data_IF_501284329041
#
_entry.id   IF_501284329041
#
_cell.length_a   1.000
_cell.length_b   1.000
_cell.length_c   1.000
_cell.angle_alpha   90.00
_cell.angle_beta   90.00
_cell.angle_gamma   90.00
#
_symmetry.space_group_name_H-M   'P 1'
#
loop_
_entity.id
_entity.type
_entity.pdbx_description
1 polymer ?
#
# COMPACT_ATOMS: atom_id res chain seq x y z
N UNK A 1 -6.18 -14.88 -26.03
CA UNK A 1 -5.04 -15.66 -26.92
C UNK A 1 -4.51 -17.00 -26.22
N UNK A 2 -5.42 -18.53 -26.36
CA UNK A 2 -4.34 -19.18 -25.51
C UNK A 2 -2.84 -19.71 -25.86
N UNK A 3 -1.39 -19.40 -25.52
CA UNK A 3 -0.27 -19.91 -25.95
C UNK A 3 -0.64 -21.90 -25.80
N UNK A 4 -0.09 -21.55 -27.83
CA UNK A 4 -0.07 -22.29 -28.03
C UNK A 4 0.62 -24.01 -27.32
N UNK A 5 0.40 -25.03 -26.87
CA UNK A 5 1.47 -26.34 -26.00
C UNK A 5 2.95 -26.06 -26.89
N UNK A 6 3.10 -26.07 -27.51
CA UNK A 6 4.43 -25.89 -28.96
C UNK A 6 4.63 -24.76 -27.79
N UNK A 7 4.47 -23.45 -27.68
CA UNK A 7 5.45 -22.38 -26.98
C UNK A 7 5.29 -22.80 -25.97
N UNK A 8 4.71 -23.16 -24.69
CA UNK A 8 5.20 -23.61 -23.42
C UNK A 8 6.25 -24.94 -23.58
N UNK A 9 6.11 -25.53 -24.49
CA UNK A 9 7.38 -26.51 -24.01
C UNK A 9 8.91 -25.51 -24.55
N UNK A 10 8.57 -24.66 -25.69
CA UNK A 10 9.61 -23.80 -25.93
C UNK A 10 9.97 -22.41 -24.87
N UNK A 11 9.30 -22.29 -24.40
CA UNK A 11 9.90 -21.41 -22.77
C UNK A 11 9.98 -22.38 -21.76
N UNK A 12 9.77 -23.51 -21.33
CA UNK A 12 9.48 -24.11 -20.31
C UNK A 12 11.59 -24.56 -21.15
N UNK A 13 11.83 -25.02 -21.82
CA UNK A 13 12.96 -25.54 -22.75
C UNK A 13 14.28 -24.36 -22.53
N UNK A 14 13.53 -22.59 -22.25
CA UNK A 14 14.44 -21.50 -22.37
C UNK A 14 14.89 -21.57 -20.37
N UNK A 15 13.66 -21.75 -19.91
CA UNK A 15 14.12 -21.61 -18.52
C UNK A 15 15.00 -22.90 -17.82
N UNK A 16 14.83 -24.21 -18.57
CA UNK A 16 16.11 -24.82 -18.10
C UNK A 16 17.32 -24.09 -18.36
N UNK A 17 17.73 -23.64 -19.36
CA UNK A 17 19.17 -23.04 -19.55
C UNK A 17 19.46 -21.84 -18.25
N UNK A 18 18.33 -21.38 -17.50
CA UNK A 18 18.84 -20.55 -16.76
C UNK A 18 19.84 -21.90 -15.60
N UNK A 19 20.92 -21.61 -15.18
CA UNK A 19 21.11 -22.52 -13.92
C UNK A 19 21.14 -21.45 -12.72
N UNK A 20 20.21 -22.06 -12.06
CA UNK A 20 19.59 -21.35 -10.81
C UNK A 20 20.08 -22.43 -9.75
N UNK A 21 21.45 -22.02 -9.00
CA UNK A 21 22.14 -22.92 -8.04
C UNK A 21 21.56 -22.03 -6.67
N UNK A 22 20.77 -22.17 -6.44
CA UNK A 22 20.52 -21.82 -5.33
C UNK A 22 19.44 -22.59 -4.92
N UNK A 23 19.16 -22.80 -3.64
CA UNK A 23 18.14 -24.14 -2.60
C UNK A 23 17.04 -23.28 -1.82
N UNK A 24 16.22 -23.29 -2.19
CA UNK A 24 15.20 -21.97 -1.47
C UNK A 24 15.17 -22.47 0.57
N UNK A 25 15.91 -23.78 0.48
CA UNK A 25 16.43 -23.65 2.35
C UNK A 25 17.41 -22.61 2.47
N UNK A 26 18.87 -22.76 1.23
CA UNK A 26 19.80 -21.14 1.85
C UNK A 26 18.93 -19.56 1.77
N UNK A 27 17.65 -19.69 0.96
CA UNK A 27 16.95 -18.49 1.44
C UNK A 27 16.45 -18.03 2.52
N UNK A 28 16.17 -19.55 3.32
CA UNK A 28 14.96 -19.36 4.71
C UNK A 28 16.65 -18.73 5.86
N UNK A 29 17.37 -19.91 5.66
CA UNK A 29 18.67 -19.68 6.51
C UNK A 29 19.43 -18.14 6.47
N UNK A 30 19.67 -17.47 5.51
CA UNK A 30 19.90 -16.48 5.22
C UNK A 30 19.05 -15.02 5.92
N UNK A 31 17.52 -15.47 5.65
CA UNK A 31 16.47 -14.92 6.26
C UNK A 31 16.38 -14.60 7.85
N UNK A 32 16.86 -16.11 8.43
CA UNK A 32 16.77 -16.33 9.99
C UNK A 32 18.38 -15.50 10.40
N UNK A 33 19.20 -15.89 9.93
CA UNK A 33 20.11 -14.90 9.63
C UNK A 33 20.31 -13.18 9.87
N UNK A 34 19.23 -13.19 8.76
CA UNK A 34 19.18 -11.11 9.13
C UNK A 34 18.64 -10.72 10.20
N UNK A 35 17.29 -11.55 10.34
CA UNK A 35 16.38 -11.87 11.58
C UNK A 35 17.46 -11.76 12.79
N UNK A 36 17.97 -12.70 13.30
CA UNK A 36 18.93 -12.88 14.25
C UNK A 36 20.22 -11.75 14.45
N UNK A 37 20.77 -11.58 13.30
CA UNK A 37 22.33 -10.51 13.76
C UNK A 37 21.79 -9.32 13.35
N UNK A 38 20.82 -9.14 12.69
CA UNK A 38 20.91 -7.36 11.85
C UNK A 38 19.56 -6.96 12.42
N UNK A 39 18.82 -6.91 12.27
CA UNK A 39 17.18 -6.06 12.67
C UNK A 39 16.84 -5.74 13.93
N UNK A 40 17.56 -5.95 15.30
CA UNK A 40 18.04 -5.52 16.54
C UNK A 40 18.78 -4.44 16.84
N UNK A 41 19.16 -3.41 16.20
CA UNK A 41 18.77 -2.46 15.26
C UNK A 41 19.61 -2.64 13.50
N UNK A 42 18.81 -2.54 12.44
CA UNK A 42 19.42 -2.30 11.26
C UNK A 42 19.71 -1.01 11.32
N UNK A 43 21.27 -1.22 10.94
CA UNK A 43 22.31 0.48 10.95
C UNK A 43 22.33 0.66 9.61
N UNK A 44 22.12 1.97 9.12
CA UNK A 44 23.05 2.14 7.79
C UNK A 44 23.41 3.50 7.45
N UNK A 45 25.50 3.62 7.41
CA UNK A 45 25.81 4.82 7.20
C UNK A 45 25.41 5.30 8.61
N UNK A 46 25.45 4.45 9.59
CA UNK A 46 25.18 5.04 11.27
C UNK A 46 23.89 5.99 11.83
N UNK A 47 23.30 5.03 11.03
CA UNK A 47 21.33 5.82 11.23
C UNK A 47 21.03 4.23 11.37
N UNK A 48 20.01 4.58 12.31
CA UNK A 48 19.09 3.52 12.36
C UNK A 48 18.09 3.39 11.28
N UNK A 49 17.88 2.26 10.54
CA UNK A 49 16.72 2.29 9.59
C UNK A 49 15.84 1.60 9.76
N UNK A 50 15.85 0.51 10.91
CA UNK A 50 14.53 -0.73 10.99
C UNK A 50 15.04 -1.09 13.10
N UNK A 51 13.91 -0.47 13.50
CA UNK A 51 14.43 -0.97 15.25
C UNK A 51 12.60 -1.80 15.56
N UNK A 52 13.65 -2.75 16.44
CA UNK A 52 11.95 -3.18 17.25
C UNK A 52 11.24 -2.44 18.57
N UNK A 53 10.29 -2.14 18.47
CA UNK A 53 9.52 -1.27 19.30
C UNK A 53 9.76 -2.02 21.01
N UNK A 54 10.18 -3.42 21.23
CA UNK A 54 10.00 -4.11 22.27
C UNK A 54 11.13 -5.11 21.83
N UNK A 55 11.12 -6.29 22.55
CA UNK A 55 12.07 -7.81 22.01
C UNK A 55 10.96 -8.18 20.33
N UNK A 56 12.46 -8.46 19.96
CA UNK A 56 12.13 -8.98 18.67
C UNK A 56 11.44 -10.42 18.54
N UNK A 57 10.28 -10.69 18.12
CA UNK A 57 9.43 -11.83 17.97
C UNK A 57 8.97 -12.21 17.02
N UNK A 58 8.60 -13.68 16.92
CA UNK A 58 7.69 -14.17 15.42
C UNK A 58 6.51 -14.41 16.80
N UNK A 59 5.37 -14.03 16.13
CA UNK A 59 4.43 -14.47 16.70
C UNK A 59 3.59 -15.84 16.16
N UNK A 60 2.73 -16.81 16.13
CA UNK A 60 2.13 -17.95 15.79
C UNK A 60 0.43 -18.04 16.19
N UNK A 61 -0.16 -17.74 15.09
CA UNK A 61 -1.55 -17.65 15.78
C UNK A 61 -2.33 -18.50 15.12
N UNK A 62 -3.21 -19.49 15.88
CA UNK A 62 -3.61 -20.76 14.66
C UNK A 62 -5.28 -20.04 14.09
N UNK A 63 -5.06 -20.70 12.73
CA UNK A 63 -6.75 -19.56 12.06
C UNK A 63 -7.81 -19.75 12.66
N UNK A 64 -8.31 -21.25 13.44
CA UNK A 64 -9.43 -21.50 14.08
C UNK A 64 -9.68 -20.57 15.20
N UNK A 65 -8.86 -20.21 15.94
CA UNK A 65 -9.13 -19.65 16.97
C UNK A 65 -8.82 -18.11 17.40
N UNK A 66 -8.10 -17.90 16.46
CA UNK A 66 -7.85 -16.30 15.89
C UNK A 66 -9.22 -15.62 14.99
N UNK A 67 -9.58 -16.17 14.39
CA UNK A 67 -10.93 -15.70 13.40
C UNK A 67 -12.12 -15.54 14.32
N UNK A 68 -12.27 -16.36 15.54
CA UNK A 68 -13.22 -16.42 16.16
C UNK A 68 -12.74 -15.29 17.86
N UNK A 69 -11.33 -14.77 17.58
CA UNK A 69 -11.45 -14.28 18.93
C UNK A 69 -12.26 -12.49 18.92
N UNK A 70 -12.79 -12.35 20.29
CA UNK A 70 -12.84 -11.03 20.46
C UNK A 70 -12.11 -10.13 20.12
N UNK A 71 -12.13 -8.98 19.88
CA UNK A 71 -11.40 -7.47 19.87
C UNK A 71 -12.25 -6.42 20.31
N UNK A 72 -10.79 -5.21 20.51
CA UNK A 72 -11.22 -4.30 21.25
C UNK A 72 -11.71 -3.04 20.70
N UNK A 73 -12.28 -3.55 19.43
CA UNK A 73 -13.18 -2.43 18.64
C UNK A 73 -13.90 -2.57 18.37
N UNK A 74 -15.08 -1.94 18.64
CA UNK A 74 -16.80 -2.34 18.61
C UNK A 74 -16.99 -2.09 17.19
N UNK A 75 -16.41 -0.88 16.59
CA UNK A 75 -16.54 0.02 15.27
C UNK A 75 -15.38 -0.18 14.55
N UNK A 76 -15.41 -0.39 13.23
CA UNK A 76 -14.27 -0.38 12.66
C UNK A 76 -14.65 0.51 10.70
N UNK A 77 -13.81 1.54 10.47
CA UNK A 77 -13.95 2.13 9.59
C UNK A 77 -12.80 1.97 8.48
N UNK A 78 -12.99 1.79 7.64
CA UNK A 78 -12.41 1.51 6.02
C UNK A 78 -12.16 2.78 5.10
N UNK A 79 -10.91 3.01 5.03
CA UNK A 79 -10.97 4.11 3.76
C UNK A 79 -10.06 3.87 2.73
N UNK A 80 -10.92 4.22 1.40
CA UNK A 80 -10.53 3.84 0.24
C UNK A 80 -10.45 4.78 -0.72
N UNK A 81 -9.52 4.73 -1.92
CA UNK A 81 -10.14 6.18 -2.92
C UNK A 81 -9.63 4.99 -4.33
N UNK A 82 -10.99 5.04 -4.92
CA UNK A 82 -10.54 4.53 -6.56
C UNK A 82 -10.18 5.72 -7.78
N UNK A 83 -9.95 5.25 -8.49
CA UNK A 83 -9.19 5.70 -9.57
C UNK A 83 -9.78 5.80 -11.14
N UNK A 84 -10.12 6.65 -12.19
CA UNK A 84 -10.23 6.38 -13.60
C UNK A 84 -9.06 7.14 -14.18
N UNK A 85 -8.15 6.18 -14.03
CA UNK A 85 -6.67 6.10 -14.59
C UNK A 85 -6.49 7.64 -15.43
N UNK A 86 -5.06 8.18 -15.56
CA UNK A 86 -5.10 9.40 -16.01
C UNK A 86 -5.32 9.37 -17.80
N UNK A 87 -6.14 10.18 -18.06
CA UNK A 87 -7.01 10.06 -19.56
C UNK A 87 -6.84 11.19 -20.54
N UNK A 88 -5.66 10.94 -21.51
CA UNK A 88 -5.39 11.72 -23.12
C UNK A 88 -5.96 12.48 -23.76
N UNK A 89 -6.10 13.60 -24.03
CA UNK A 89 -7.51 13.62 -24.81
C UNK A 89 -6.74 14.66 -25.95
N UNK A 90 -7.44 14.33 -27.28
CA UNK A 90 -6.38 14.83 -28.53
C UNK A 90 -6.49 16.38 -28.64
N UNK A 91 -7.25 17.14 -27.45
CA UNK A 91 -6.98 18.71 -27.65
C UNK A 91 -5.81 18.78 -26.74
N UNK A 92 -4.98 17.81 -25.98
CA UNK A 92 -3.90 17.93 -25.14
C UNK A 92 -4.45 18.30 -23.47
N UNK A 93 -5.35 17.78 -23.07
CA UNK A 93 -5.62 17.91 -22.00
C UNK A 93 -5.61 16.37 -21.45
N UNK A 94 -4.88 16.32 -20.22
CA UNK A 94 -5.21 15.03 -19.41
C UNK A 94 -5.16 15.42 -18.06
N UNK A 95 -6.24 14.00 -17.32
CA UNK A 95 -6.71 14.36 -16.10
C UNK A 95 -7.26 13.47 -15.83
N UNK A 96 -6.80 13.10 -14.69
CA UNK A 96 -7.12 11.94 -13.44
C UNK A 96 -8.50 12.24 -12.22
N UNK A 97 -9.24 11.48 -12.22
CA UNK A 97 -10.88 11.16 -11.53
C UNK A 97 -9.91 10.07 -10.32
N UNK A 98 -10.30 11.06 -9.42
CA UNK A 98 -10.10 10.30 -8.00
C UNK A 98 -11.61 10.34 -7.44
N UNK A 99 -12.01 9.09 -6.45
CA UNK A 99 -13.24 9.27 -5.65
C UNK A 99 -12.56 8.55 -4.11
N UNK A 100 -12.95 9.21 -3.14
CA UNK A 100 -12.59 8.39 -1.66
C UNK A 100 -14.17 8.10 -1.13
N UNK A 101 -14.26 7.19 -0.52
CA UNK A 101 -15.15 6.76 0.16
C UNK A 101 -14.66 6.00 1.88
N UNK A 102 -15.53 6.28 2.66
CA UNK A 102 -15.45 5.53 3.88
C UNK A 102 -16.60 4.66 3.60
N UNK A 103 -16.04 3.46 5.12
CA UNK A 103 -17.09 2.28 5.25
C UNK A 103 -17.00 1.93 6.37
N UNK A 104 -18.27 1.54 7.40
CA UNK A 104 -18.12 1.34 8.60
C UNK A 104 -18.31 -0.27 8.72
N UNK A 105 -18.10 -0.77 9.85
CA UNK A 105 -18.55 -1.76 10.55
C UNK A 105 -19.04 -1.70 11.72
N UNK A 106 -19.74 -1.78 12.52
CA UNK A 106 -21.53 -2.40 11.79
C UNK A 106 -21.40 -1.39 10.91
N UNK A 107 -22.76 -1.15 9.90
CA UNK A 107 -22.90 -0.43 9.14
C UNK A 107 -23.15 0.59 8.88
N UNK A 108 -22.93 1.86 8.57
CA UNK A 108 -23.54 3.47 8.69
C UNK A 108 -24.02 3.86 6.75
N UNK A 109 -25.00 3.62 6.87
CA UNK A 109 -25.68 3.49 5.52
C UNK A 109 -25.37 5.16 4.96
N UNK A 110 -25.50 6.12 6.00
CA UNK A 110 -25.05 7.75 5.66
C UNK A 110 -23.64 7.90 5.19
N UNK A 111 -22.91 7.45 6.10
CA UNK A 111 -21.43 7.37 5.42
C UNK A 111 -20.85 6.41 4.29
N UNK A 112 -21.75 5.90 4.29
CA UNK A 112 -21.28 4.50 3.00
C UNK A 112 -21.89 5.67 1.85
N UNK A 113 -22.92 6.63 1.64
CA UNK A 113 -22.96 7.60 0.44
C UNK A 113 -22.52 8.77 0.57
N UNK A 114 -21.34 9.02 1.46
CA UNK A 114 -20.17 9.71 1.03
C UNK A 114 -19.11 10.17 0.10
N UNK A 115 -18.98 10.80 -0.52
CA UNK A 115 -17.60 11.01 -1.83
C UNK A 115 -16.86 12.32 -1.02
N UNK A 116 -15.61 11.82 -1.71
CA UNK A 116 -15.03 13.22 -2.14
C UNK A 116 -14.25 12.81 -3.34
N UNK A 117 -14.31 13.58 -4.07
CA UNK A 117 -14.03 13.16 -5.41
C UNK A 117 -12.77 14.59 -6.10
N UNK A 118 -11.74 14.21 -6.53
CA UNK A 118 -10.59 15.13 -7.46
C UNK A 118 -10.57 14.92 -8.55
N UNK A 119 -10.69 15.64 -9.27
CA UNK A 119 -10.00 15.96 -10.65
C UNK A 119 -8.73 16.86 -10.70
N UNK A 120 -7.70 15.68 -11.11
CA UNK A 120 -6.36 16.49 -11.41
C UNK A 120 -6.66 16.49 -12.82
N UNK A 121 -5.82 17.73 -13.13
CA UNK A 121 -6.32 18.51 -14.77
C UNK A 121 -4.69 19.01 -15.02
N UNK A 122 -3.70 18.32 -16.48
CA UNK A 122 -2.71 18.76 -16.26
C UNK A 122 -2.69 18.89 -18.42
N UNK A 123 -2.10 20.10 -18.57
CA UNK A 123 -2.14 20.64 -20.03
C UNK A 123 -0.84 21.45 -20.74
N UNK A 124 -0.31 20.87 -21.80
CA UNK A 124 0.79 21.44 -21.86
C UNK A 124 0.82 22.64 -22.67
N UNK A 125 -0.73 23.27 -22.92
CA UNK A 125 -0.89 24.92 -24.01
C UNK A 125 -0.86 25.71 -22.14
N UNK A 126 -0.20 26.38 -22.22
CA UNK A 126 -0.06 27.58 -21.24
C UNK A 126 -1.30 28.52 -21.43
N UNK A 127 -2.22 28.59 -22.39
CA UNK A 127 -3.10 29.32 -22.39
C UNK A 127 -4.35 28.96 -22.17
N UNK A 128 -4.80 27.16 -21.71
CA UNK A 128 -5.36 26.62 -21.00
C UNK A 128 -5.53 27.00 -19.34
N UNK A 129 -6.52 27.97 -18.80
CA UNK A 129 -6.71 28.70 -17.39
C UNK A 129 -7.75 27.68 -16.84
N UNK A 130 -7.13 27.54 -15.79
CA UNK A 130 -8.22 25.98 -14.63
C UNK A 130 -8.49 27.60 -13.36
N UNK A 131 -10.23 27.51 -13.50
CA UNK A 131 -10.22 28.11 -12.03
C UNK A 131 -10.26 27.48 -11.43
N UNK A 132 -9.17 27.47 -10.26
CA UNK A 132 -9.54 26.43 -9.28
C UNK A 132 -10.34 26.46 -8.41
N UNK A 133 -11.71 25.62 -8.13
CA UNK A 133 -12.77 26.19 -7.10
C UNK A 133 -12.18 25.32 -5.88
N UNK A 134 -12.79 25.97 -5.12
CA UNK A 134 -12.89 25.50 -3.93
C UNK A 134 -13.81 24.47 -3.65
N UNK A 135 -13.49 23.44 -2.29
CA UNK A 135 -14.73 22.23 -2.40
C UNK A 135 -15.66 23.16 -2.56
N UNK A 136 -16.60 22.52 -3.42
CA UNK A 136 -18.32 22.15 -3.69
C UNK A 136 -18.84 20.86 -2.86
N UNK A 137 -20.11 21.04 -2.64
CA UNK A 137 -20.62 20.01 -2.17
C UNK A 137 -21.65 19.94 -3.38
N UNK A 138 -22.34 18.90 -3.63
CA UNK A 138 -23.59 18.90 -4.76
C UNK A 138 -24.73 19.19 -3.68
N UNK A 139 -25.83 19.39 -4.48
CA UNK A 139 -27.09 19.55 -3.80
C UNK A 139 -28.07 18.28 -3.11
N UNK A 140 -27.57 17.33 -3.09
CA UNK A 140 -27.85 16.17 -1.92
C UNK A 140 -26.84 16.17 -0.97
N UNK A 141 -25.88 16.65 -1.14
CA UNK A 141 -25.25 16.78 0.34
C UNK A 141 -24.33 15.14 0.78
N UNK A 142 -23.93 14.90 -0.14
CA UNK A 142 -23.36 13.89 -0.04
C UNK A 142 -22.34 13.58 -1.14
N UNK A 143 -21.56 14.34 -2.14
CA UNK A 143 -20.46 14.24 -3.21
C UNK A 143 -19.89 15.67 -2.93
N UNK A 144 -18.70 15.90 -2.43
CA UNK A 144 -17.57 16.70 -1.98
C UNK A 144 -16.93 16.99 -3.22
N UNK A 145 -16.41 17.66 -4.13
CA UNK A 145 -15.39 17.83 -5.45
C UNK A 145 -14.63 19.20 -5.02
N UNK A 146 -13.48 18.79 -6.00
CA UNK A 146 -12.70 19.64 -5.97
C UNK A 146 -12.05 19.36 -7.79
N UNK A 147 -11.26 20.74 -8.32
CA UNK A 147 -10.68 20.41 -9.29
C UNK A 147 -9.27 21.08 -8.99
N UNK A 148 -8.15 20.87 -9.64
CA UNK A 148 -6.58 21.19 -9.18
C UNK A 148 -6.12 20.96 -10.75
N UNK A 149 -5.37 21.76 -10.84
CA UNK A 149 -4.05 21.88 -11.97
C UNK A 149 -3.11 20.86 -11.62
N UNK A 150 -2.27 20.00 -12.40
CA UNK A 150 -1.21 19.50 -11.76
C UNK A 150 0.17 20.66 -12.01
N UNK A 151 1.25 20.40 -11.51
CA UNK A 151 2.28 20.70 -11.43
C UNK A 151 2.80 20.57 -12.74
N UNK A 152 3.54 21.98 -13.30
CA UNK A 152 4.27 21.82 -14.99
C UNK A 152 5.40 21.53 -14.60
N UNK A 153 5.31 20.26 -15.62
CA UNK A 153 6.98 19.16 -15.81
C UNK A 153 7.51 19.37 -17.10
N UNK A 154 9.27 19.02 -17.14
CA UNK A 154 9.49 19.68 -18.68
C UNK A 154 8.47 18.51 -19.59
N UNK A 155 8.72 16.89 -18.83
CA UNK A 155 7.94 15.25 -19.53
C UNK A 155 6.76 15.61 -18.47
N UNK A 156 6.10 15.21 -19.51
CA UNK A 156 4.71 14.35 -18.75
C UNK A 156 5.29 13.66 -18.18
N UNK A 157 4.40 13.25 -16.79
CA UNK A 157 4.64 11.99 -15.74
C UNK A 157 2.97 12.04 -15.26
N UNK A 158 2.38 10.23 -15.95
CA UNK A 158 1.31 10.28 -15.45
C UNK A 158 0.74 9.94 -13.95
N UNK A 159 1.66 9.39 -13.27
CA UNK A 159 2.07 9.25 -11.66
C UNK A 159 1.84 10.52 -11.18
N UNK A 160 1.79 11.55 -11.96
CA UNK A 160 1.87 12.95 -10.81
C UNK A 160 0.99 13.19 -10.74
N UNK A 161 0.23 13.51 -11.91
CA UNK A 161 -1.68 13.41 -11.81
C UNK A 161 -2.67 12.28 -11.12
N UNK A 162 -2.04 11.11 -11.13
CA UNK A 162 -2.74 10.37 -10.92
C UNK A 162 -2.75 9.83 -8.95
N UNK A 163 -1.30 10.17 -8.40
CA UNK A 163 -0.73 10.84 -7.22
C UNK A 163 -1.81 11.91 -6.83
N UNK A 164 -1.76 13.19 -7.01
CA UNK A 164 -2.22 14.25 -6.54
C UNK A 164 -3.48 13.98 -6.49
N UNK A 165 -4.46 13.36 -7.27
CA UNK A 165 -5.69 13.43 -7.12
C UNK A 165 -6.31 12.25 -6.26
N UNK A 166 -5.44 10.69 -6.26
CA UNK A 166 -5.45 10.35 -5.08
C UNK A 166 -5.50 10.44 -4.00
N UNK A 167 -4.39 10.65 -3.48
CA UNK A 167 -4.12 11.16 -2.16
C UNK A 167 -4.39 12.62 -1.43
N UNK A 168 -5.30 13.12 -2.74
CA UNK A 168 -6.24 14.14 -1.65
C UNK A 168 -7.21 14.07 -1.56
N UNK A 169 -8.01 13.19 -2.61
CA UNK A 169 -9.33 12.49 -2.20
C UNK A 169 -9.61 12.17 -1.09
N UNK A 170 -8.82 11.16 -0.91
CA UNK A 170 -8.14 10.14 0.47
C UNK A 170 -8.08 10.74 1.64
N UNK A 171 -6.88 11.92 1.62
CA UNK A 171 -7.07 12.46 2.75
C UNK A 171 -7.90 13.21 3.29
N UNK A 172 -8.48 14.20 2.71
CA UNK A 172 -9.45 14.76 2.41
C UNK A 172 -11.35 14.11 3.17
N UNK A 173 -10.89 13.04 2.65
CA UNK A 173 -12.35 12.36 2.73
C UNK A 173 -12.20 12.08 4.47
N UNK A 174 -10.90 12.10 4.62
CA UNK A 174 -10.44 10.73 6.03
C UNK A 174 -11.14 11.94 6.86
N UNK A 175 -10.25 13.40 6.70
CA UNK A 175 -10.23 14.36 7.68
C UNK A 175 -11.58 15.08 7.91
N UNK A 176 -12.55 14.79 6.93
CA UNK A 176 -14.14 15.39 6.62
C UNK A 176 -14.78 14.75 7.84
N UNK A 177 -14.67 13.34 7.69
CA UNK A 177 -15.30 12.10 8.69
C UNK A 177 -14.79 11.78 9.72
N UNK A 178 -13.55 12.36 10.26
CA UNK A 178 -12.94 12.01 11.48
C UNK A 178 -13.42 11.91 12.80
N UNK A 179 -14.73 12.99 12.97
CA UNK A 179 -15.41 12.94 13.76
C UNK A 179 -16.52 11.89 14.17
N UNK A 180 -16.78 10.92 12.87
CA UNK A 180 -17.51 9.58 12.69
C UNK A 180 -16.86 8.68 13.04
N UNK A 181 -15.61 8.62 13.15
CA UNK A 181 -14.69 7.64 14.10
C UNK A 181 -14.59 7.38 15.35
N UNK A 182 -14.99 5.89 15.97
CA UNK A 182 -14.70 6.70 17.22
C UNK A 182 -13.75 5.65 17.44
N UNK A 183 -13.81 4.26 16.74
CA UNK A 183 -12.70 3.39 17.65
C UNK A 183 -11.52 2.68 16.77
N UNK A 184 -11.44 2.75 15.36
CA UNK A 184 -10.77 2.04 14.85
C UNK A 184 -10.85 3.02 13.09
N UNK A 185 -9.86 3.95 12.85
CA UNK A 185 -9.42 4.01 11.27
C UNK A 185 -8.33 3.51 10.50
N UNK A 186 -9.25 2.47 9.89
CA UNK A 186 -8.03 1.54 8.76
C UNK A 186 -7.82 2.39 6.98
N UNK A 187 -6.58 2.89 6.80
CA UNK A 187 -6.55 2.83 5.29
C UNK A 187 -6.59 1.89 4.48
N UNK A 188 -6.44 1.66 3.18
CA UNK A 188 -6.45 0.94 2.32
C UNK A 188 -5.14 1.07 1.69
N UNK A 189 -4.06 0.62 2.12
CA UNK A 189 -2.83 0.67 1.85
C UNK A 189 -1.75 1.68 3.42
N UNK A 190 -0.79 2.31 2.62
CA UNK A 190 0.28 2.42 3.70
C UNK A 190 -0.62 4.02 4.50
N UNK A 191 0.29 4.40 5.67
CA UNK A 191 -0.51 5.44 6.67
C UNK A 191 0.05 6.70 6.15
N UNK A 192 0.94 6.69 5.13
CA UNK A 192 1.33 8.25 4.40
C UNK A 192 1.25 7.75 3.07
N UNK A 193 1.33 9.29 2.18
CA UNK A 193 1.36 8.98 1.14
C UNK A 193 3.03 8.60 0.02
N UNK A 194 3.19 7.16 0.45
CA UNK A 194 3.97 6.53 -0.48
C UNK A 194 4.46 6.76 -1.91
N UNK A 195 3.85 7.17 -2.49
CA UNK A 195 3.87 7.00 -4.37
C UNK A 195 4.00 8.25 -4.37
N UNK A 196 3.56 9.35 -3.38
CA UNK A 196 4.61 10.89 -4.07
C UNK A 196 5.46 10.78 -3.61
N UNK A 197 5.58 10.51 -1.83
CA UNK A 197 6.82 10.72 -1.11
C UNK A 197 8.61 10.15 -2.13
N UNK A 198 8.02 8.97 -3.25
CA UNK A 198 8.95 8.40 -3.93
C UNK A 198 9.58 9.36 -5.42
N UNK A 199 8.99 10.38 -5.12
CA UNK A 199 8.87 11.49 -6.52
C UNK A 199 10.76 11.53 -6.50
N UNK A 200 11.09 11.95 -5.00
CA UNK A 200 12.50 12.29 -4.81
C UNK A 200 13.47 11.34 -5.19
N UNK A 201 12.66 9.89 -5.31
CA UNK A 201 13.65 8.75 -6.05
C UNK A 201 13.61 8.49 -7.20
N UNK A 202 12.97 8.91 -7.68
CA UNK A 202 12.25 8.51 -9.60
C UNK A 202 13.21 9.66 -10.30
N UNK A 203 12.83 11.09 -10.36
CA UNK A 203 13.94 11.66 -11.22
C UNK A 203 14.14 12.95 -10.54
N UNK A 204 15.41 13.70 -11.02
CA UNK A 204 15.34 14.68 -10.43
C UNK A 204 14.63 15.84 -10.14
N UNK A 205 13.27 16.55 -11.59
CA UNK A 205 12.66 17.15 -11.70
C UNK A 205 11.69 17.10 -11.07
N UNK A 206 11.32 15.72 -10.45
CA UNK A 206 9.90 15.37 -9.83
C UNK A 206 10.59 15.35 -7.65
N UNK A 207 11.83 15.56 -8.12
CA UNK A 207 12.19 15.67 -6.35
C UNK A 207 12.17 17.28 -6.48
N UNK A 208 12.13 18.11 -6.90
CA UNK A 208 11.91 19.53 -7.30
C UNK A 208 10.37 20.12 -7.54
N UNK A 209 9.69 19.17 -7.71
CA UNK A 209 7.97 19.46 -7.58
C UNK A 209 7.90 18.81 -6.16
N UNK A 210 8.39 18.03 -5.77
CA UNK A 210 7.93 17.74 -4.32
C UNK A 210 8.77 18.66 -2.99
N UNK A 211 9.45 19.29 -3.42
CA UNK A 211 10.48 20.42 -2.59
C UNK A 211 9.45 21.80 -2.90
N UNK A 212 9.21 21.93 -4.28
CA UNK A 212 8.97 23.43 -4.71
C UNK A 212 7.46 24.06 -4.50
N UNK A 213 6.47 22.91 -4.51
CA UNK A 213 5.60 22.78 -5.27
C UNK A 213 4.39 22.83 -3.97
N UNK A 214 3.30 23.81 -3.84
CA UNK A 214 2.58 23.46 -2.77
C UNK A 214 1.90 22.69 -2.77
N UNK A 215 1.10 22.01 -3.57
CA UNK A 215 0.41 20.67 -3.78
C UNK A 215 0.78 19.62 -3.03
N UNK A 216 1.99 18.74 -3.40
CA UNK A 216 2.58 17.76 -2.56
C UNK A 216 2.28 18.21 -1.19
N UNK A 217 3.13 19.60 -0.65
CA UNK A 217 3.13 19.76 0.71
C UNK A 217 1.91 19.65 1.39
N UNK A 218 0.69 20.33 0.54
CA UNK A 218 -0.60 20.34 1.00
C UNK A 218 -1.53 18.95 1.50
N UNK A 219 -0.91 17.95 0.89
CA UNK A 219 -1.63 16.17 0.51
C UNK A 219 -0.62 15.86 2.40
N UNK A 220 0.95 16.15 1.80
CA UNK A 220 0.97 15.30 3.04
C UNK A 220 0.42 16.31 4.53
N UNK A 221 0.57 17.28 4.40
CA UNK A 221 -0.17 18.17 5.79
C UNK A 221 -1.58 17.46 6.03
N UNK A 222 -1.88 17.24 5.27
CA UNK A 222 -3.63 16.68 5.26
C UNK A 222 -3.18 15.22 6.39
N UNK A 223 -2.43 14.61 5.89
CA UNK A 223 -2.06 13.09 6.39
C UNK A 223 -1.43 13.34 7.74
N UNK A 224 -0.84 14.15 8.06
CA UNK A 224 -0.19 14.73 9.15
C UNK A 224 -1.00 15.57 10.57
N UNK A 225 -2.33 16.16 9.57
CA UNK A 225 -3.22 16.79 10.86
C UNK A 225 -3.56 15.43 10.79
N UNK A 226 -3.80 14.24 9.92
CA UNK A 226 -5.00 13.28 10.06
C UNK A 226 -4.49 12.58 11.46
N UNK A 227 -3.32 12.28 11.78
CA UNK A 227 -2.76 11.53 12.72
C UNK A 227 -2.81 12.57 14.09
N UNK A 228 -2.58 13.85 14.04
CA UNK A 228 -2.64 14.78 14.76
C UNK A 228 -4.31 14.53 15.65
N UNK A 229 -5.14 14.80 14.42
CA UNK A 229 -6.92 14.18 15.21
C UNK A 229 -7.01 13.48 16.06
N UNK A 230 -6.38 11.77 15.29
CA UNK A 230 -6.78 10.84 16.16
C UNK A 230 -5.91 10.35 16.97
N UNK A 231 -4.73 11.10 16.85
CA UNK A 231 -4.36 11.18 18.26
C UNK A 231 -4.87 12.17 19.84
N UNK A 232 -5.53 13.40 19.07
CA UNK A 232 -6.13 14.29 20.30
C UNK A 232 -7.51 13.12 20.66
N UNK A 233 -7.92 12.79 19.60
CA UNK A 233 -9.09 11.52 19.63
C UNK A 233 -9.01 10.50 20.84
N UNK A 234 -7.82 10.04 20.99
CA UNK A 234 -7.50 8.43 21.63
C UNK A 234 -7.98 7.45 20.93
N UNK A 235 -8.24 7.68 19.19
CA UNK A 235 -8.51 6.82 18.56
C UNK A 235 -7.60 6.53 17.47
N UNK A 236 -7.00 4.74 17.41
CA UNK A 236 -6.29 4.32 17.07
C UNK A 236 -6.89 4.66 14.87
N UNK A 237 -5.28 4.95 14.18
CA UNK A 237 -5.46 5.08 12.68
C UNK A 237 -4.29 4.50 11.99
N UNK A 238 -4.83 3.70 11.49
CA UNK A 238 -3.64 2.54 11.05
C UNK A 238 -3.64 2.32 9.24
N UNK A 239 -2.66 1.80 8.88
CA UNK A 239 -2.73 1.64 7.46
C UNK A 239 -2.11 0.08 7.38
N UNK A 240 -3.36 -0.50 6.29
CA UNK A 240 -3.35 -1.68 5.58
C UNK A 240 -2.89 -1.99 4.57
N UNK A 241 -1.43 -2.32 4.04
CA UNK A 241 -1.17 -2.38 2.76
C UNK A 241 -0.99 -3.75 2.70
N UNK A 242 -2.06 -4.42 1.41
CA UNK A 242 -2.10 -5.30 1.16
C UNK A 242 -0.70 -6.31 0.16
N UNK A 243 0.10 -5.29 -0.60
CA UNK A 243 1.39 -5.80 -1.00
C UNK A 243 2.44 -4.52 -1.21
N UNK A 244 2.70 -4.82 0.74
CA UNK A 244 4.01 -4.20 0.76
C UNK A 244 5.34 -4.60 -0.52
N UNK A 245 5.45 -3.37 -1.09
CA UNK A 245 6.66 -3.48 -2.20
C UNK A 245 8.30 -2.63 -2.03
N UNK A 246 8.22 -1.93 -0.12
CA UNK A 246 9.12 -1.65 -0.09
C UNK A 246 10.31 -2.61 0.34
N UNK A 247 11.67 -1.75 -0.42
CA UNK A 247 13.09 -2.88 -0.44
C UNK A 247 14.51 -2.35 0.43
N UNK A 248 14.18 -0.98 1.24
CA UNK A 248 14.50 -0.18 2.66
C UNK A 248 15.40 -1.34 3.40
N UNK A 249 14.87 -2.17 3.84
CA UNK A 249 15.98 -3.26 4.68
C UNK A 249 16.73 -4.49 3.82
N UNK A 250 16.31 -4.93 2.57
CA UNK A 250 16.74 -5.97 1.57
C UNK A 250 17.73 -4.73 1.15
N UNK A 251 17.89 -4.21 0.50
CA UNK A 251 18.84 -3.30 0.46
C UNK A 251 20.08 -2.83 1.22
N UNK A 252 19.56 -2.30 2.37
CA UNK A 252 20.63 -1.64 3.24
C UNK A 252 21.67 -3.34 3.63
N UNK A 253 20.64 -4.97 4.29
CA UNK A 253 20.87 -5.84 4.06
C UNK A 253 22.12 -6.36 2.95
N UNK A 254 21.93 -6.15 1.50
CA UNK A 254 22.77 -6.31 0.64
C UNK A 254 24.13 -5.61 0.51
N UNK A 255 23.66 -3.80 0.77
CA UNK A 255 25.03 -3.03 0.55
C UNK A 255 26.38 -3.42 2.26
N UNK A 256 25.59 -4.17 2.74
CA UNK A 256 25.89 -3.87 4.26
C UNK A 256 26.78 -5.59 4.50
N UNK A 257 26.11 -6.51 3.89
CA UNK A 257 26.33 -7.91 4.19
C UNK A 257 26.28 -8.91 2.95
N UNK A 258 26.54 -7.84 1.42
CA UNK A 258 26.89 -8.79 0.50
C UNK A 258 25.61 -9.95 -0.29
N UNK A 259 24.63 -10.17 0.71
CA UNK A 259 23.60 -11.47 0.18
C UNK A 259 22.81 -10.65 0.88
N UNK A 260 21.31 -11.23 -0.09
CA UNK A 260 19.90 -10.31 -0.48
C UNK A 260 19.26 -10.72 -1.13
N UNK A 261 19.00 -12.08 -1.25
CA UNK A 261 18.12 -13.03 -2.51
C UNK A 261 16.99 -12.43 -3.05
N UNK A 262 16.14 -11.68 -2.21
CA UNK A 262 14.89 -11.45 -1.68
C UNK A 262 14.86 -9.99 -2.78
N UNK A 263 13.97 -9.74 -3.89
CA UNK A 263 13.56 -8.81 -4.37
C UNK A 263 12.93 -7.66 -3.58
N UNK A 264 12.71 -7.77 -2.56
CA UNK A 264 12.10 -6.50 -1.77
C UNK A 264 11.59 -7.27 0.20
N UNK A 265 11.12 -6.02 1.06
CA UNK A 265 11.22 -6.93 2.38
C UNK A 265 10.11 -7.61 2.32
N UNK A 266 9.37 -7.93 1.82
CA UNK A 266 8.21 -8.73 2.03
C UNK A 266 8.08 -9.90 1.83
N UNK A 267 8.83 -10.32 0.43
CA UNK A 267 9.59 -11.52 0.15
C UNK A 267 10.91 -12.19 0.95
N UNK A 268 11.63 -11.11 1.66
CA UNK A 268 12.55 -11.33 2.99
C UNK A 268 11.65 -12.22 4.49
N UNK A 269 10.50 -11.13 4.54
CA UNK A 269 9.27 -11.41 5.82
C UNK A 269 8.64 -12.95 5.82
N UNK A 270 8.27 -13.23 4.47
CA UNK A 270 7.73 -14.27 3.91
C UNK A 270 8.40 -15.67 4.20
N UNK A 271 9.77 -15.63 3.92
CA UNK A 271 10.50 -16.74 4.10
C UNK A 271 10.82 -16.81 5.68
N UNK A 272 11.06 -15.62 6.25
CA UNK A 272 10.70 -15.88 7.90
C UNK A 272 10.08 -16.06 8.33
N UNK A 273 8.95 -15.75 8.27
CA UNK A 273 7.85 -16.09 8.92
C UNK A 273 6.81 -17.27 8.28
N UNK A 274 7.29 -18.14 7.15
CA UNK A 274 6.47 -19.14 6.66
C UNK A 274 7.19 -20.48 7.06
N UNK A 275 6.01 -21.22 7.73
CA UNK A 275 6.29 -22.65 8.12
C UNK A 275 5.71 -23.50 7.83
N UNK A 276 6.28 -24.86 7.82
CA UNK A 276 6.20 -26.50 6.86
C UNK A 276 7.47 -26.92 7.62
N UNK A 277 7.42 -28.35 6.74
CA UNK A 277 8.52 -28.96 6.35
C UNK A 277 9.04 -29.47 5.52
N UNK A 278 9.79 -30.35 5.46
CA UNK A 278 10.39 -30.92 3.74
C UNK A 278 9.72 -32.08 4.02
N UNK A 279 8.59 -32.21 3.16
CA UNK A 279 8.47 -33.66 2.72
C UNK A 279 9.14 -34.38 1.37
N UNK A 280 9.09 -36.11 1.49
CA UNK A 280 9.52 -36.94 0.41
C UNK A 280 8.35 -36.11 -0.75
N UNK A 281 8.62 -36.13 -1.74
CA UNK A 281 8.27 -35.67 -3.37
C UNK A 281 8.01 -36.96 -4.23
N UNK A 282 6.78 -37.96 -4.10
CA UNK A 282 6.75 -39.09 -4.09
C UNK A 282 6.66 -38.82 -5.68
N UNK A 283 5.94 -37.69 -6.35
CA UNK A 283 5.50 -37.05 -7.66
C UNK A 283 6.34 -37.01 -8.46
N UNK A 284 7.61 -36.26 -8.13
CA UNK A 284 8.88 -36.16 -8.63
C UNK A 284 9.93 -37.07 -8.82
N UNK A 285 9.49 -38.10 -8.32
CA UNK A 285 10.47 -39.56 -8.44
C UNK A 285 10.12 -39.79 -9.74
N UNK A 286 11.31 -40.02 -10.77
CA UNK A 286 11.34 -40.67 -11.76
C UNK A 286 11.15 -42.68 -11.62
N UNK A 287 10.55 -42.81 -11.96
CA UNK A 287 10.66 -44.33 -11.75
C UNK A 287 11.75 -45.16 -11.48
N UNK A 288 12.20 -44.93 -12.95
CA UNK A 288 13.82 -45.38 -13.09
C UNK A 288 15.05 -45.08 -12.39
N UNK A 289 14.85 -43.83 -11.23
CA UNK A 289 16.11 -43.27 -10.56
C UNK A 289 16.06 -43.43 -9.43
N UNK A 290 17.34 -44.72 -9.09
CA UNK A 290 17.53 -45.33 -7.45
C UNK A 290 17.94 -44.31 -6.51
N UNK A 291 17.98 -43.14 -6.88
CA UNK A 291 18.26 -41.79 -6.35
C UNK A 291 17.38 -41.50 -5.19
N UNK A 292 17.79 -40.56 -4.00
CA UNK A 292 17.06 -40.21 -3.05
C UNK A 292 15.94 -39.70 -3.38
N UNK A 293 15.17 -39.96 -2.96
CA UNK A 293 13.64 -38.90 -2.89
C UNK A 293 13.27 -37.68 -3.32
N UNK A 294 13.76 -36.67 -4.23
CA UNK A 294 13.17 -35.69 -4.55
C UNK A 294 12.52 -35.17 -3.10
N UNK A 295 12.96 -33.79 -2.43
CA UNK A 295 12.00 -33.26 -1.38
C UNK A 295 11.31 -32.10 -2.02
N UNK A 296 10.28 -32.19 -1.09
CA UNK A 296 9.51 -30.36 -1.51
C UNK A 296 9.28 -29.94 -0.05
N UNK A 297 8.66 -28.91 0.08
CA UNK A 297 8.72 -28.17 1.10
C UNK A 297 6.85 -27.98 1.56
N UNK A 298 6.17 -28.49 2.16
CA UNK A 298 5.06 -28.22 2.50
C UNK A 298 4.58 -27.37 3.48
N UNK A 299 4.10 -26.19 3.47
CA UNK A 299 3.64 -25.69 4.13
C UNK A 299 2.51 -25.82 5.16
N UNK A 300 2.79 -25.35 5.96
CA UNK A 300 1.90 -24.91 7.26
C UNK A 300 0.88 -24.09 7.23
N UNK A 301 -0.80 -24.41 7.02
CA UNK A 301 -1.66 -23.72 6.41
C UNK A 301 -2.39 -23.23 7.68
N UNK A 302 -2.05 -24.06 9.03
CA UNK A 302 -3.10 -24.27 9.81
C UNK A 302 -2.99 -22.99 10.65
N UNK A 303 -1.48 -21.81 10.72
CA UNK A 303 -1.42 -20.71 11.60
C UNK A 303 -0.95 -19.85 10.91
N UNK A 304 -1.76 -18.52 10.81
CA UNK A 304 -1.46 -16.89 10.47
C UNK A 304 0.27 -16.82 11.43
N UNK A 305 1.40 -16.54 11.23
CA UNK A 305 2.35 -15.63 11.47
C UNK A 305 2.32 -14.69 11.51
N UNK A 306 3.20 -13.87 12.64
CA UNK A 306 3.41 -12.50 12.39
C UNK A 306 4.91 -11.97 13.42
N UNK A 307 5.05 -10.65 13.13
CA UNK A 307 6.54 -9.96 13.53
C UNK A 307 5.87 -9.45 15.06
N UNK A 308 6.79 -8.74 15.60
CA UNK A 308 6.34 -8.30 16.65
C UNK A 308 6.65 -6.91 15.89
N UNK A 309 6.14 -5.52 16.28
CA UNK A 309 6.04 -4.01 16.16
C UNK A 309 7.96 -3.66 15.91
N UNK A 310 8.20 -2.87 14.44
CA UNK A 310 9.11 -2.06 14.20
C UNK A 310 9.12 -0.78 14.27
N UNK A 311 9.93 -0.08 14.40
CA UNK A 311 9.98 1.44 14.09
C UNK A 311 10.57 1.80 12.49
N UNK A 312 10.36 2.03 11.43
CA UNK A 312 10.79 2.19 10.18
C UNK A 312 11.55 3.29 9.64
N UNK A 313 12.40 3.42 9.70
CA UNK A 313 12.97 4.81 9.28
C UNK A 313 14.34 5.08 7.81
N UNK A 314 13.82 4.00 7.01
CA UNK A 314 13.98 3.41 5.25
C UNK A 314 13.23 4.21 4.76
N UNK A 315 14.13 4.01 3.30
CA UNK A 315 13.10 4.65 2.04
C UNK A 315 12.03 5.85 2.40
N UNK A 316 10.96 5.86 2.11
CA UNK A 316 9.61 7.01 1.97
C UNK A 316 9.55 6.76 3.63
N UNK A 317 9.61 6.11 4.28
CA UNK A 317 9.42 6.43 5.84
C UNK A 317 9.93 7.29 6.80
N UNK A 318 11.42 7.29 6.32
CA UNK A 318 12.57 8.48 6.36
C UNK A 318 11.68 10.16 6.45
N UNK A 319 11.26 10.35 5.34
CA UNK A 319 10.78 11.67 5.55
C UNK A 319 9.88 12.15 6.91
N UNK A 320 9.35 10.92 6.91
CA UNK A 320 8.12 11.14 8.34
C UNK A 320 8.77 10.99 9.90
N UNK A 321 10.01 10.62 9.55
CA UNK A 321 10.93 9.85 10.78
C UNK A 321 10.99 11.44 11.92
N UNK A 322 12.14 11.11 12.81
CA UNK A 322 12.40 12.18 13.84
C UNK A 322 13.42 13.07 13.06
N UNK A 323 14.60 13.32 12.52
CA UNK A 323 15.10 13.47 11.68
C UNK A 323 14.86 13.70 10.07
N UNK A 324 13.58 13.65 9.28
CA UNK A 324 12.83 13.77 8.16
C UNK A 324 12.29 15.13 8.53
N UNK A 325 12.24 15.90 7.60
CA UNK A 325 11.43 17.51 7.37
C UNK A 325 9.88 17.69 7.37
N UNK A 326 9.51 16.59 7.15
CA UNK A 326 7.79 15.99 6.64
C UNK A 326 7.52 16.90 5.35
N UNK A 327 8.32 17.50 4.18
CA UNK A 327 8.34 18.53 3.31
C UNK A 327 7.98 19.93 3.50
N UNK A 328 8.59 19.99 4.84
CA UNK A 328 8.43 21.42 5.45
C UNK A 328 6.92 21.41 6.26
N UNK A 329 6.25 20.84 5.96
CA UNK A 329 5.20 20.84 7.09
C UNK A 329 5.28 20.63 8.40
N UNK A 330 4.91 21.57 9.33
CA UNK A 330 4.67 22.06 10.26
C UNK A 330 3.88 20.80 11.38
N UNK A 331 4.86 20.05 12.39
CA UNK A 331 4.42 18.94 13.11
C UNK A 331 4.37 19.59 14.55
N UNK A 332 2.54 18.96 14.81
CA UNK A 332 2.57 19.93 16.48
C UNK A 332 2.62 18.52 17.11
N UNK A 333 3.24 17.16 17.26
CA UNK A 333 3.54 16.48 17.98
C UNK A 333 4.99 16.86 17.88
N UNK A 334 5.32 15.78 19.13
CA UNK A 334 7.24 15.49 19.33
C UNK A 334 7.10 14.77 17.95
N UNK A 335 8.28 15.19 17.17
CA UNK A 335 8.88 14.53 15.90
C UNK A 335 8.47 12.83 15.71
N UNK A 336 9.25 12.08 16.63
CA UNK A 336 8.83 10.72 16.91
C UNK A 336 7.58 10.43 16.59
N UNK A 337 6.45 10.87 16.86
CA UNK A 337 5.38 10.72 17.28
C UNK A 337 4.61 10.16 15.48
N UNK A 338 5.13 11.06 14.47
CA UNK A 338 5.54 10.29 13.35
C UNK A 338 5.50 9.36 12.51
N UNK A 339 6.67 8.97 13.12
CA UNK A 339 7.25 7.62 12.87
C UNK A 339 6.56 6.78 12.24
N UNK A 340 6.54 5.98 11.44
CA UNK A 340 5.70 4.70 10.82
C UNK A 340 6.48 3.65 11.31
N UNK A 341 5.31 2.59 11.93
CA UNK A 341 5.68 1.62 12.98
C UNK A 341 4.61 0.87 12.10
N UNK A 342 4.78 -0.99 12.20
CA UNK A 342 4.85 -2.02 11.43
C UNK A 342 4.91 -3.06 12.33
N UNK A 343 4.16 -4.20 12.20
CA UNK A 343 4.34 -5.46 11.97
C UNK A 343 3.83 -6.34 10.53
N UNK A 344 4.83 -7.14 10.07
CA UNK A 344 4.45 -8.05 9.04
C UNK A 344 3.22 -8.90 9.32
N UNK A 345 2.58 -9.55 8.85
CA UNK A 345 1.57 -10.42 8.95
C UNK A 345 1.47 -11.10 8.16
N UNK A 346 1.79 -13.00 7.71
CA UNK A 346 1.81 -13.29 6.98
C UNK A 346 0.59 -14.71 6.92
N UNK A 347 -0.48 -14.55 5.94
CA UNK A 347 -1.32 -15.45 5.65
C UNK A 347 -0.50 -16.80 4.62
N UNK A 348 -0.84 -18.08 4.91
CA UNK A 348 0.02 -19.42 4.29
C UNK A 348 -0.92 -19.84 3.77
N UNK A 349 -2.46 -19.48 3.94
CA UNK A 349 -3.62 -20.09 2.81
C UNK A 349 -3.76 -19.35 1.36
N UNK A 350 -3.19 -18.25 1.60
CA UNK A 350 -3.47 -17.30 0.56
C UNK A 350 -1.92 -17.15 -0.30
N UNK A 351 -0.64 -17.62 0.64
CA UNK A 351 0.62 -16.98 0.57
C UNK A 351 0.74 -15.86 -0.04
N UNK A 352 0.26 -14.58 1.07
CA UNK A 352 0.35 -13.66 0.99
C UNK A 352 0.61 -12.90 2.58
N UNK A 353 1.58 -11.53 2.30
CA UNK A 353 1.86 -10.89 3.41
C UNK A 353 1.65 -10.13 3.41
N UNK A 354 0.91 -9.20 4.86
CA UNK A 354 0.22 -7.83 5.01
C UNK A 354 1.71 -7.58 5.88
N UNK A 355 1.23 -5.58 5.53
CA UNK A 355 2.05 -4.98 6.47
C UNK A 355 0.82 -3.90 7.42
N UNK A 356 0.74 -4.10 8.60
CA UNK A 356 -0.26 -3.22 8.96
C UNK A 356 0.96 -2.48 9.92
N UNK A 357 0.14 -1.18 9.41
CA UNK A 357 1.28 0.47 9.97
C UNK A 357 0.73 0.70 10.86
N UNK A 358 0.96 1.48 11.36
CA UNK A 358 0.65 3.24 12.30
C UNK A 358 2.07 3.89 12.71
N UNK A 359 1.27 5.37 13.10
CA UNK A 359 2.23 6.47 13.95
C UNK A 359 2.75 5.78 14.99
N UNK A 360 4.12 6.06 14.79
CA UNK A 360 4.50 5.64 16.98
C UNK A 360 3.77 6.29 18.07
N UNK A 361 3.03 7.70 17.28
CA UNK A 361 2.13 7.76 18.88
C UNK A 361 0.92 6.71 18.79
N UNK A 362 0.48 6.37 18.16
CA UNK A 362 -0.35 4.93 18.28
C UNK A 362 0.25 4.17 19.08
N UNK A 363 1.23 3.30 18.38
CA UNK A 363 1.77 1.98 19.08
C UNK A 363 3.48 2.57 20.15
N UNK A 364 3.18 3.57 20.84
CA UNK A 364 3.96 3.74 21.64
C UNK A 364 3.42 2.88 23.17
N UNK A 365 2.46 2.38 23.31
CA UNK A 365 1.81 1.70 24.88
C UNK A 365 1.31 0.29 24.23
N UNK A 366 2.26 -0.66 24.67
CA UNK A 366 2.20 -2.26 24.66
C UNK A 366 0.47 -2.84 24.33
N UNK A 367 -0.07 -2.15 24.83
CA UNK A 367 -1.66 -2.85 25.40
C UNK A 367 -2.24 -2.06 23.78
N UNK A 368 -1.90 -1.02 23.15
CA UNK A 368 -2.68 -0.67 21.64
C UNK A 368 -1.87 -1.10 20.65
N UNK A 369 -0.65 -1.65 20.99
CA UNK A 369 0.09 -2.54 20.06
C UNK A 369 -0.66 -3.86 20.08
N UNK A 370 -0.92 -4.70 21.05
CA UNK A 370 -1.19 -5.64 21.47
C UNK A 370 -2.33 -5.84 21.03
N UNK A 371 -4.00 -5.04 20.82
CA UNK A 371 -5.18 -4.40 20.68
C UNK A 371 -4.98 -4.84 18.70
N UNK A 372 -4.25 -4.02 18.54
CA UNK A 372 -4.38 -3.77 16.85
C UNK A 372 -3.80 -4.78 15.97
N UNK A 373 -2.52 -5.74 16.69
CA UNK A 373 -2.04 -6.84 16.12
C UNK A 373 -3.27 -7.76 16.48
N UNK A 374 -3.63 -8.39 17.43
CA UNK A 374 -4.74 -9.03 17.55
C UNK A 374 -5.82 -9.44 16.68
N UNK A 375 -6.70 -7.91 16.39
CA UNK A 375 -7.76 -7.25 15.39
C UNK A 375 -7.00 -7.70 14.28
N UNK A 376 -5.93 -7.18 13.78
CA UNK A 376 -5.74 -7.65 12.62
C UNK A 376 -5.35 -8.90 12.52
N UNK A 377 -5.04 -10.14 12.93
CA UNK A 377 -5.31 -11.24 12.97
C UNK A 377 -6.13 -12.11 12.68
N UNK A 378 -7.13 -11.32 13.82
CA UNK A 378 -8.51 -11.86 13.74
C UNK A 378 -9.25 -11.98 12.30
N UNK A 379 -8.81 -10.13 11.71
CA UNK A 379 -9.45 -10.05 10.22
C UNK A 379 -9.42 -10.77 9.20
N UNK A 380 -7.56 -10.56 9.29
CA UNK A 380 -7.29 -11.40 8.30
C UNK A 380 -7.47 -13.25 8.39
N UNK A 381 -7.58 -13.35 9.58
CA UNK A 381 -8.01 -15.14 9.43
C UNK A 381 -9.31 -15.41 9.49
N UNK A 382 -10.28 -14.82 9.84
CA UNK A 382 -11.80 -14.72 9.56
C UNK A 382 -12.29 -14.00 7.84
N UNK A 383 -11.61 -13.42 7.43
CA UNK A 383 -11.82 -12.89 5.90
C UNK A 383 -10.72 -13.34 4.28
N UNK A 384 -9.90 -14.36 5.54
CA UNK A 384 -8.60 -14.56 4.78
C UNK A 384 -8.10 -13.63 3.54
N UNK A 385 -7.63 -12.34 3.70
CA UNK A 385 -7.73 -11.64 3.12
C UNK A 385 -7.85 -10.09 3.54
N UNK A 386 -7.91 -8.93 2.91
CA UNK A 386 -7.87 -8.15 4.10
C UNK A 386 -9.14 -7.76 4.75
N UNK A 387 -8.80 -7.14 5.72
CA UNK A 387 -10.10 -6.48 7.20
C UNK A 387 -11.68 -6.49 6.09
N UNK A 388 -12.91 -6.70 6.59
CA UNK A 388 -14.02 -6.27 5.98
C UNK A 388 -14.42 -5.21 5.72
N UNK A 389 -14.04 -4.09 6.97
CA UNK A 389 -13.87 -2.52 6.67
C UNK A 389 -13.44 -1.50 5.19
N UNK A 390 -12.06 -2.72 4.99
CA UNK A 390 -11.47 -2.32 3.92
C UNK A 390 -11.73 -2.86 2.54
N UNK A 391 -12.25 -3.79 2.41
CA UNK A 391 -13.23 -4.21 1.30
C UNK A 391 -14.37 -3.62 1.02
N UNK A 392 -14.78 -3.51 2.26
CA UNK A 392 -16.06 -2.58 1.40
C UNK A 392 -15.81 -1.32 1.74
N UNK A 393 -15.00 -0.10 1.50
CA UNK A 393 -14.76 0.75 1.30
C UNK A 393 -13.63 0.55 -0.36
N UNK A 394 -13.00 -0.33 -0.49
CA UNK A 394 -12.92 -0.72 -1.66
C UNK A 394 -13.87 -1.18 -2.72
N UNK A 395 -15.11 -1.73 -2.40
CA UNK A 395 -16.47 -1.76 -3.25
C UNK A 395 -17.02 -0.35 -3.15
N UNK A 396 -16.98 0.66 -2.46
CA UNK A 396 -17.70 1.66 -2.22
C UNK A 396 -17.07 2.93 -3.14
N UNK A 397 -15.45 2.79 -3.13
CA UNK A 397 -14.42 3.96 -3.80
C UNK A 397 -14.78 3.52 -5.39
N UNK A 398 -14.54 2.19 -5.67
CA UNK A 398 -14.75 1.53 -7.05
C UNK A 398 -15.62 1.86 -7.93
N UNK A 399 -14.59 2.65 -8.34
CA UNK A 399 -15.76 3.34 -10.01
C UNK A 399 -15.13 1.77 -11.28
N UNK A 400 -16.61 1.87 -11.48
CA UNK A 400 -16.94 0.01 -12.88
C UNK A 400 -16.73 0.56 -13.77
N UNK A 401 -16.29 -0.25 -14.45
CA UNK A 401 -15.98 -0.11 -15.99
C UNK A 401 -17.15 0.62 -16.90
N UNK A 402 -18.53 0.22 -16.78
CA UNK A 402 -19.90 0.85 -17.20
C UNK A 402 -19.50 2.58 -16.75
N UNK A 403 -19.14 2.66 -15.92
CA UNK A 403 -19.10 4.11 -14.73
C UNK A 403 -18.08 5.05 -15.70
N UNK A 404 -17.00 4.29 -15.58
CA UNK A 404 -15.51 4.71 -16.59
C UNK A 404 -16.09 4.89 -17.83
N UNK A 405 -16.73 4.21 -18.44
CA UNK A 405 -17.02 4.71 -19.54
C UNK A 405 -18.20 5.63 -20.19
N UNK A 406 -19.12 5.72 -19.35
CA UNK A 406 -19.82 6.70 -19.60
C UNK A 406 -19.77 8.22 -18.90
N UNK A 407 -18.87 8.27 -17.99
CA UNK A 407 -17.51 8.93 -17.70
C UNK A 407 -17.19 9.88 -18.81
N UNK A 408 -15.80 8.77 -19.09
CA UNK A 408 -15.25 9.31 -20.63
C UNK A 408 -16.00 9.88 -21.94
N UNK A 409 -17.34 9.19 -21.97
CA UNK A 409 -18.01 9.66 -23.15
C UNK A 409 -18.57 11.32 -22.85
N UNK A 410 -19.38 11.52 -21.41
CA UNK A 410 -19.53 12.92 -21.54
C UNK A 410 -18.66 13.60 -21.30
N UNK A 411 -17.01 13.49 -20.82
CA UNK A 411 -16.25 14.07 -20.34
C UNK A 411 -15.42 14.47 -22.59
N UNK A 412 -15.79 13.28 -23.56
CA UNK A 412 -15.31 13.35 -24.69
C UNK A 412 -16.43 15.01 -25.26
N UNK A 413 -17.77 14.71 -24.71
CA UNK A 413 -19.02 15.36 -25.45
C UNK A 413 -18.10 17.30 -24.91
N UNK A 414 -18.11 16.94 -23.39
CA UNK A 414 -18.11 18.43 -22.97
C UNK A 414 -16.52 19.01 -23.32
N UNK A 415 -15.80 18.20 -23.57
CA UNK A 415 -14.59 18.61 -24.18
C UNK A 415 -14.35 19.12 -25.61
N UNK A 416 -15.19 18.68 -26.35
CA UNK A 416 -15.71 18.49 -27.18
C UNK A 416 -14.28 17.78 -28.40
N UNK A 417 -13.78 16.84 -28.00
CA UNK A 417 -12.54 15.87 -27.81
C UNK A 417 -12.41 15.24 -27.62
N UNK A 418 -11.97 13.95 -28.35
CA UNK A 418 -11.94 12.61 -28.37
C UNK A 418 -10.50 12.94 -27.52
N UNK A 419 -11.00 10.98 -26.76
CA UNK A 419 -9.53 10.40 -26.05
C UNK A 419 -8.69 9.98 -27.31
N UNK A 420 -7.56 10.28 -26.88
CA UNK A 420 -6.19 10.14 -27.61
C UNK A 420 -6.27 8.50 -27.52
N UNK A 421 -6.38 8.06 -28.88
CA UNK A 421 -6.11 6.58 -28.70
C UNK A 421 -5.19 6.04 -29.15
N UNK A 422 -4.60 4.88 -28.43
CA UNK A 422 -3.01 4.08 -28.35
C UNK A 422 -3.53 2.91 -30.14
N UNK A 423 -2.48 2.76 -30.19
CA UNK A 423 -3.16 1.38 -31.27
C UNK A 423 -3.12 0.25 -30.77
N UNK A 424 -2.89 0.02 -29.19
CA UNK A 424 -3.67 -1.33 -28.32
C UNK A 424 -4.87 -1.41 -28.32
N UNK A 425 -5.28 -0.01 -27.52
CA UNK A 425 -6.90 0.36 -27.23
C UNK A 425 -7.48 -0.09 -28.98
N UNK A 426 -7.00 0.45 -29.46
CA UNK A 426 -7.71 0.01 -31.22
C UNK A 426 -7.74 -1.78 -31.49
N UNK A 427 -6.62 -2.33 -31.02
CA UNK A 427 -6.72 -3.82 -31.30
C UNK A 427 -7.30 -4.49 -30.32
N UNK A 428 -7.08 -4.35 -28.77
CA UNK A 428 -7.95 -5.33 -27.96
C UNK A 428 -9.24 -4.86 -27.68
N UNK A 429 -9.81 -3.60 -27.92
CA UNK A 429 -10.85 -2.81 -27.48
C UNK A 429 -10.66 -2.14 -26.01
N UNK A 430 -11.34 -1.28 -25.41
CA UNK A 430 -11.46 -0.74 -24.21
C UNK A 430 -11.75 -1.99 -23.21
N UNK A 431 -11.06 -2.36 -22.56
CA UNK A 431 -11.51 -3.27 -21.57
C UNK A 431 -11.06 -2.49 -20.15
#
# INVERSE_FOLDING_TARGET
MTLDPVHYEGIARLAKRIQYDVDESDHRDVAETVWTEYLDPLVHDGDRVLEPLDDQRRLVADVEDVALADTDFDSVHGLDAGTINPTTFSNGLVLDIAQAAMSATPSDLDLHRGRTMVMTVHSADATVAFDEDDWTMNDAGYVRTQIRQAPRVNRFEEGVVHALSLYRAESEHARTNADVVDDLLVLDGPIYPTGLLRWADQHPELKTVLEEEDQPEEVVENYVRLVERFVEKDVPLVGFVKNPAGNAITRVVRDSFGQAPWVDDAAMFKRLLERGEMVADEDARDADDDGPTPRRFERDTSALTATSWFVSRGGTDRVLSRHGDALGVDRRLDDEAYEVTFCAIYDPRTDVLYRLEAPYAVTRHESQRDALQQWALASVAAERGPPLAVGKADELAKIGGREKRSLRETLEETFQSRRARQYDDVRWGDE
#
